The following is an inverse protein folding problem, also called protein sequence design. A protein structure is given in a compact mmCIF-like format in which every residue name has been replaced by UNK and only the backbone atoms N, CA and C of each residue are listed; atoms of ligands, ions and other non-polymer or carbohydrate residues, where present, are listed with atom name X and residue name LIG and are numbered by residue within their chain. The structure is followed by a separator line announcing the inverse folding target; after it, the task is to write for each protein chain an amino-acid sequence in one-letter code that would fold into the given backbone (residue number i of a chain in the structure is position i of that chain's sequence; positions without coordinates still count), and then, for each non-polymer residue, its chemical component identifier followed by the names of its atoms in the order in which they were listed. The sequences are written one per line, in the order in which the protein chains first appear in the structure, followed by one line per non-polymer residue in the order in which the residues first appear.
data_IF_965400085967
#
_entry.id   IF_965400085967
#
_cell.length_a   1.000
_cell.length_b   1.000
_cell.length_c   1.000
_cell.angle_alpha   90.00
_cell.angle_beta   90.00
_cell.angle_gamma   90.00
#
_symmetry.space_group_name_H-M   'P 1'
#
loop_
_entity.id
_entity.type
_entity.pdbx_description
1 polymer ?
#
# COMPACT_ATOMS: atom_id res chain seq x y z
N UNK A 1 18.62 6.69 62.05
CA UNK A 1 17.51 6.28 62.99
C UNK A 1 16.59 5.42 61.79
N UNK A 2 15.57 5.01 62.35
CA UNK A 2 14.26 4.18 62.02
C UNK A 2 12.95 5.90 61.90
N UNK A 3 11.82 5.84 60.98
CA UNK A 3 11.25 5.26 59.97
C UNK A 3 10.47 5.62 59.21
N UNK A 4 9.94 5.38 58.12
CA UNK A 4 8.82 4.47 57.90
C UNK A 4 8.58 4.57 56.16
N UNK A 5 8.37 3.55 55.18
CA UNK A 5 7.13 2.62 55.04
C UNK A 5 5.83 3.13 55.17
N UNK A 6 5.44 2.57 53.70
CA UNK A 6 3.79 3.16 54.28
C UNK A 6 3.08 2.30 52.52
N UNK A 7 2.68 0.82 52.32
CA UNK A 7 1.86 0.32 51.41
C UNK A 7 1.10 -0.60 52.03
N UNK A 8 0.04 -0.95 51.35
CA UNK A 8 -1.15 -0.75 50.36
C UNK A 8 -2.60 -1.04 50.98
N UNK A 9 -3.88 -0.46 50.65
CA UNK A 9 -5.22 -1.33 50.34
C UNK A 9 -6.22 -0.24 49.41
N UNK A 10 -6.97 -1.18 48.96
CA UNK A 10 -7.47 -2.80 49.17
C UNK A 10 -8.96 -2.84 47.93
N UNK A 11 -9.29 -3.99 47.88
CA UNK A 11 -10.47 -4.72 46.80
C UNK A 11 -11.97 -4.03 46.99
N UNK A 12 -12.13 -4.04 46.14
CA UNK A 12 -13.84 -4.45 46.36
C UNK A 12 -14.23 -5.21 44.55
N UNK A 13 -14.62 -6.34 44.58
CA UNK A 13 -15.32 -6.77 43.71
C UNK A 13 -17.22 -7.33 43.87
N UNK A 14 -17.93 -6.71 43.12
CA UNK A 14 -19.14 -7.32 43.42
C UNK A 14 -20.01 -7.57 41.83
N UNK A 15 -20.28 -8.07 41.64
CA UNK A 15 -21.33 -9.25 40.69
C UNK A 15 -22.87 -9.02 41.17
N UNK A 16 -23.32 -8.43 40.64
CA UNK A 16 -25.15 -8.59 40.56
C UNK A 16 -25.96 -9.40 39.28
N UNK A 17 -26.36 -10.05 39.06
CA UNK A 17 -27.14 -11.18 38.14
C UNK A 17 -28.53 -10.99 38.36
N UNK A 18 -29.53 -10.75 37.77
CA UNK A 18 -30.96 -11.51 37.48
C UNK A 18 -31.87 -10.44 36.14
N UNK A 19 -32.41 -10.48 35.38
CA UNK A 19 -33.36 -11.61 35.29
C UNK A 19 -34.04 -12.07 34.02
N UNK A 20 -35.37 -13.36 34.16
CA UNK A 20 -35.41 -13.43 33.18
C UNK A 20 -37.07 -12.77 32.66
N UNK A 21 -37.73 -12.48 31.79
CA UNK A 21 -39.39 -12.23 31.32
C UNK A 21 -39.80 -11.81 30.03
N UNK A 22 -40.64 -12.76 29.28
CA UNK A 22 -41.15 -12.21 28.38
C UNK A 22 -42.75 -11.78 27.93
N UNK A 23 -43.05 -10.62 27.32
CA UNK A 23 -43.84 -10.55 26.78
C UNK A 23 -43.92 -9.07 26.38
N UNK A 24 -45.20 -8.38 25.14
CA UNK A 24 -45.29 -9.76 24.11
C UNK A 24 -45.81 -8.66 22.66
N UNK A 25 -46.51 -9.15 21.38
CA UNK A 25 -46.62 -8.38 20.42
C UNK A 25 -48.56 -8.32 20.41
N UNK A 26 -48.21 -6.46 20.18
CA UNK A 26 -49.67 -6.21 19.55
C UNK A 26 -49.38 -5.66 18.37
N UNK A 27 -50.37 -6.45 17.25
CA UNK A 27 -50.23 -5.82 16.04
C UNK A 27 -50.68 -4.92 15.12
N UNK A 28 -49.88 -4.03 14.03
CA UNK A 28 -50.04 -3.56 13.15
C UNK A 28 -51.32 -1.96 13.41
N UNK A 29 -50.81 -0.79 12.37
CA UNK A 29 -51.40 0.27 12.33
C UNK A 29 -50.35 0.66 11.05
N UNK A 30 -51.44 0.94 10.16
CA UNK A 30 -50.95 1.28 8.60
C UNK A 30 -49.85 2.52 9.08
N UNK A 31 -48.71 2.27 8.22
CA UNK A 31 -48.27 3.36 7.62
C UNK A 31 -48.47 4.94 6.99
N UNK A 32 -48.35 5.80 7.62
CA UNK A 32 -48.33 7.04 7.08
C UNK A 32 -47.84 7.39 5.62
N UNK A 33 -48.13 8.05 4.90
CA UNK A 33 -47.25 8.06 3.50
C UNK A 33 -46.57 9.44 4.05
N UNK A 34 -45.34 9.78 3.57
CA UNK A 34 -45.00 10.77 3.66
C UNK A 34 -44.14 11.36 2.07
N UNK A 35 -43.28 12.09 1.46
CA UNK A 35 -42.68 12.44 0.05
C UNK A 35 -43.43 12.74 -1.01
N UNK A 36 -44.19 13.63 -1.09
CA UNK A 36 -44.19 14.27 -2.31
C UNK A 36 -42.60 14.16 -3.20
N UNK A 37 -43.36 13.61 -4.42
CA UNK A 37 -42.32 13.31 -5.52
C UNK A 37 -40.71 14.53 -5.58
N UNK A 38 -39.51 13.67 -5.21
CA UNK A 38 -38.53 14.23 -5.53
C UNK A 38 -38.06 14.15 -6.70
N UNK A 39 -37.47 15.20 -7.67
CA UNK A 39 -37.20 15.14 -8.97
C UNK A 39 -35.70 14.34 -9.15
N UNK A 40 -36.12 12.98 -10.23
CA UNK A 40 -35.14 12.42 -10.43
C UNK A 40 -33.41 12.98 -10.31
N UNK A 41 -32.09 13.03 -9.21
CA UNK A 41 -31.19 13.68 -9.35
C UNK A 41 -30.26 12.57 -10.34
N UNK A 42 -29.93 13.63 -11.84
CA UNK A 42 -29.47 13.44 -12.91
C UNK A 42 -27.94 12.81 -12.01
N UNK A 43 -27.97 11.17 -12.21
CA UNK A 43 -26.68 10.63 -11.59
C UNK A 43 -25.44 11.28 -12.88
N UNK A 44 -24.60 11.34 -12.55
CA UNK A 44 -23.97 11.97 -13.52
C UNK A 44 -23.29 10.39 -14.64
N UNK A 45 -23.12 11.29 -15.99
CA UNK A 45 -23.30 9.80 -16.34
C UNK A 45 -21.79 9.45 -16.29
N UNK A 46 -21.78 7.75 -16.47
CA UNK A 46 -20.41 6.86 -16.60
C UNK A 46 -20.01 6.75 -17.88
N UNK A 47 -19.88 8.11 -18.50
CA UNK A 47 -19.24 8.05 -20.03
C UNK A 47 -18.07 7.31 -19.95
N UNK A 48 -17.77 6.73 -21.09
CA UNK A 48 -16.50 6.03 -21.60
C UNK A 48 -15.24 6.62 -21.28
N UNK A 49 -15.23 6.64 -19.95
CA UNK A 49 -13.39 6.50 -19.31
C UNK A 49 -13.17 5.61 -20.04
N UNK A 50 -11.85 5.70 -20.73
CA UNK A 50 -10.87 4.62 -20.90
C UNK A 50 -10.66 3.23 -19.99
N UNK A 51 -10.44 2.30 -19.98
CA UNK A 51 -10.34 1.61 -18.86
C UNK A 51 -8.69 1.91 -18.78
N UNK A 52 -8.87 2.71 -17.39
CA UNK A 52 -7.27 3.05 -17.64
C UNK A 52 -6.11 2.55 -18.03
N UNK A 53 -5.03 2.98 -18.45
CA UNK A 53 -3.78 2.25 -18.61
C UNK A 53 -3.24 1.72 -17.41
N UNK A 54 -2.32 0.87 -17.74
CA UNK A 54 -1.67 0.80 -16.50
C UNK A 54 0.02 1.20 -17.17
N UNK A 55 -0.16 2.12 -16.40
CA UNK A 55 1.51 3.14 -16.95
C UNK A 55 2.12 3.23 -15.63
N UNK A 56 3.27 4.06 -15.97
CA UNK A 56 4.80 4.45 -14.98
C UNK A 56 3.83 5.20 -13.36
N UNK A 57 3.00 6.43 -14.41
CA UNK A 57 2.35 7.17 -13.16
C UNK A 57 2.03 7.01 -12.39
N UNK A 58 0.43 5.69 -13.10
CA UNK A 58 -0.03 5.56 -11.83
C UNK A 58 0.43 3.97 -10.72
N UNK A 59 0.94 2.84 -12.15
CA UNK A 59 2.25 2.21 -11.18
C UNK A 59 2.38 2.80 -9.71
N UNK A 60 3.91 3.99 -9.91
CA UNK A 60 4.26 4.81 -8.88
C UNK A 60 3.16 5.39 -8.02
N UNK A 61 1.91 5.86 -7.95
CA UNK A 61 0.81 6.40 -6.87
C UNK A 61 0.69 5.20 -6.31
N UNK A 62 0.21 4.16 -6.72
CA UNK A 62 -0.22 3.06 -6.28
C UNK A 62 0.86 2.33 -5.57
N UNK A 63 1.98 2.62 -5.27
CA UNK A 63 3.60 2.25 -4.41
C UNK A 63 3.67 3.12 -3.54
N UNK A 64 3.47 4.52 -3.95
CA UNK A 64 4.03 5.46 -2.58
C UNK A 64 2.88 5.64 -1.61
N UNK A 65 1.12 5.55 -2.29
CA UNK A 65 0.49 5.04 -1.48
C UNK A 65 0.10 4.58 -0.51
N UNK A 66 0.85 3.15 -1.10
CA UNK A 66 1.12 2.26 -0.45
C UNK A 66 2.27 2.04 0.99
N UNK A 67 3.36 2.72 0.69
CA UNK A 67 4.56 2.61 1.15
C UNK A 67 4.05 4.02 2.59
N UNK A 68 3.74 5.13 1.87
CA UNK A 68 2.82 6.08 2.60
C UNK A 68 1.67 5.57 3.76
N UNK A 69 1.13 4.95 3.70
CA UNK A 69 0.08 4.32 4.32
C UNK A 69 0.66 3.53 5.30
N UNK A 70 1.17 2.75 5.45
CA UNK A 70 2.34 1.90 6.11
C UNK A 70 3.53 2.80 7.19
N UNK A 71 3.72 3.95 6.50
CA UNK A 71 4.67 4.71 7.02
C UNK A 71 6.33 3.65 6.77
N UNK A 72 6.63 3.04 5.69
CA UNK A 72 7.60 2.55 5.46
C UNK A 72 9.10 2.98 5.70
N UNK A 73 8.99 4.02 5.13
CA UNK A 73 10.29 4.87 5.53
C UNK A 73 9.95 6.29 6.28
N UNK A 74 10.46 6.87 7.20
CA UNK A 74 10.49 7.58 8.36
C UNK A 74 11.09 9.08 7.76
N UNK A 75 12.03 8.69 6.72
CA UNK A 75 12.01 9.91 5.92
C UNK A 75 11.72 9.90 4.57
N UNK A 76 10.78 9.44 4.26
CA UNK A 76 10.48 9.66 2.66
C UNK A 76 11.13 10.62 1.72
N UNK A 77 10.68 12.28 2.53
CA UNK A 77 11.54 13.44 1.98
C UNK A 77 12.98 13.48 1.28
N UNK A 78 13.57 12.05 1.86
CA UNK A 78 14.83 12.26 1.32
C UNK A 78 14.95 10.62 0.51
N UNK A 79 13.81 10.40 -0.08
CA UNK A 79 14.11 9.23 -1.08
C UNK A 79 13.43 9.51 -2.58
N UNK A 80 13.99 9.09 -3.86
CA UNK A 80 13.30 9.18 -5.10
C UNK A 80 13.23 7.93 -5.30
N UNK A 81 12.22 8.22 -6.39
CA UNK A 81 11.33 6.53 -7.04
C UNK A 81 12.21 7.17 -7.87
N UNK A 82 12.57 5.77 -9.01
CA UNK A 82 12.82 5.82 -10.69
C UNK A 82 12.16 4.23 -11.17
N UNK A 83 11.55 4.18 -12.21
CA UNK A 83 11.43 3.02 -13.12
C UNK A 83 12.25 2.20 -13.65
N UNK A 84 12.80 1.19 -12.78
CA UNK A 84 13.95 -0.10 -13.58
C UNK A 84 13.20 -0.20 -14.73
N UNK A 85 13.66 0.26 -15.75
CA UNK A 85 12.67 -0.35 -17.36
C UNK A 85 13.59 -1.40 -17.30
N UNK A 86 12.77 -2.25 -17.30
CA UNK A 86 13.42 -4.16 -18.26
C UNK A 86 14.24 -4.27 -18.85
N UNK A 87 15.30 -4.58 -18.55
CA UNK A 87 16.84 -4.69 -18.80
C UNK A 87 16.55 -5.52 -20.23
N UNK A 88 16.31 -5.54 -20.64
CA UNK A 88 15.87 -6.70 -22.34
C UNK A 88 15.26 -8.06 -21.32
N UNK A 89 14.07 -8.73 -22.04
CA UNK A 89 13.98 -10.11 -21.74
C UNK A 89 15.53 -11.08 -22.21
N UNK A 90 15.73 -11.83 -21.40
CA UNK A 90 17.04 -12.64 -21.11
C UNK A 90 17.39 -13.44 -22.28
N UNK A 91 18.03 -12.89 -23.54
CA UNK A 91 17.81 -13.12 -24.99
C UNK A 91 19.01 -14.35 -24.85
N UNK A 92 18.47 -15.32 -24.91
CA UNK A 92 18.68 -16.65 -25.79
C UNK A 92 19.39 -16.18 -27.04
N UNK A 93 20.82 -17.30 -27.62
CA UNK A 93 21.53 -16.55 -28.84
C UNK A 93 20.64 -16.59 -30.18
N UNK A 94 20.69 -15.30 -30.56
CA UNK A 94 21.01 -14.69 -31.75
C UNK A 94 21.02 -13.37 -32.72
N UNK A 95 22.50 -13.75 -33.34
CA UNK A 95 22.74 -12.13 -33.71
C UNK A 95 22.33 -12.08 -35.59
N UNK A 96 22.19 -10.81 -35.34
CA UNK A 96 21.84 -9.62 -36.66
C UNK A 96 21.65 -7.94 -36.14
N UNK A 97 21.80 -7.91 -37.41
CA UNK A 97 22.24 -6.07 -37.18
C UNK A 97 21.19 -5.33 -37.69
N UNK A 98 20.74 -4.11 -36.92
CA UNK A 98 20.01 -3.34 -36.63
C UNK A 98 19.62 -2.44 -37.75
N UNK A 99 18.10 -2.50 -38.67
CA UNK A 99 17.44 -1.48 -39.52
C UNK A 99 15.95 -1.75 -39.51
N UNK A 100 15.44 -1.42 -38.80
CA UNK A 100 14.23 -0.55 -39.08
C UNK A 100 13.97 0.45 -38.05
N UNK A 101 12.60 1.23 -38.74
CA UNK A 101 12.16 2.02 -37.61
C UNK A 101 10.86 1.24 -36.57
N UNK A 102 11.39 1.68 -35.68
CA UNK A 102 10.61 1.02 -34.10
C UNK A 102 9.81 1.78 -33.84
N UNK A 103 8.49 2.10 -34.19
CA UNK A 103 7.74 2.90 -33.14
C UNK A 103 7.56 1.96 -31.86
N UNK A 104 7.59 2.52 -30.70
CA UNK A 104 7.97 1.51 -29.57
C UNK A 104 5.84 1.57 -29.48
N UNK A 105 5.38 0.26 -29.98
CA UNK A 105 3.98 -0.38 -29.84
C UNK A 105 4.40 -1.26 -28.16
N UNK A 106 4.14 -0.19 -27.22
CA UNK A 106 4.88 -0.93 -25.89
C UNK A 106 3.66 -1.87 -25.70
N UNK A 107 4.41 -3.10 -25.65
CA UNK A 107 4.31 -4.57 -25.03
C UNK A 107 4.23 -3.88 -23.39
N UNK A 108 2.15 -3.92 -23.06
CA UNK A 108 2.21 -3.54 -21.85
C UNK A 108 2.62 -3.99 -21.11
N UNK A 109 2.87 -4.43 -20.15
CA UNK A 109 4.16 -5.01 -19.50
C UNK A 109 3.05 -5.51 -18.28
N UNK A 110 3.12 -6.45 -17.40
CA UNK A 110 2.30 -7.18 -16.45
C UNK A 110 2.48 -6.36 -15.48
N UNK A 111 3.97 -6.05 -14.87
CA UNK A 111 4.06 -5.18 -14.04
C UNK A 111 5.19 -3.76 -14.39
N UNK A 112 5.68 -3.22 -13.55
CA UNK A 112 6.54 -2.36 -13.47
C UNK A 112 7.58 -1.85 -12.35
N UNK A 113 8.75 -2.30 -12.60
CA UNK A 113 9.36 -2.43 -11.33
C UNK A 113 10.37 -0.93 -11.10
N UNK A 114 10.46 -0.59 -9.86
CA UNK A 114 10.67 0.68 -9.27
C UNK A 114 11.72 0.36 -8.42
N UNK A 115 12.99 1.03 -8.56
CA UNK A 115 13.66 1.15 -7.63
C UNK A 115 13.92 2.67 -6.94
N UNK A 116 13.93 2.36 -5.35
CA UNK A 116 13.75 3.45 -4.54
C UNK A 116 14.97 3.83 -4.03
N UNK A 117 15.70 5.01 -3.94
CA UNK A 117 17.24 5.31 -4.05
C UNK A 117 17.03 6.19 -2.83
N UNK A 118 18.05 6.69 -1.98
CA UNK A 118 18.28 7.47 -1.30
C UNK A 118 18.71 9.13 -2.48
N UNK A 119 17.78 10.36 -1.75
CA UNK A 119 18.56 11.16 -2.29
C UNK A 119 19.72 12.53 -1.01
N UNK A 120 20.49 12.48 -1.73
CA UNK A 120 21.63 13.53 -0.75
C UNK A 120 21.60 14.84 -1.32
N UNK A 121 21.63 15.66 -0.38
CA UNK A 121 21.30 17.31 -0.23
C UNK A 121 20.06 17.87 -0.09
N UNK A 122 20.10 18.80 -0.19
CA UNK A 122 18.59 19.96 -0.02
C UNK A 122 18.57 19.62 1.66
N UNK A 123 19.38 19.09 2.63
CA UNK A 123 19.04 18.98 3.95
C UNK A 123 19.14 17.38 4.27
N UNK A 124 19.13 16.54 3.46
CA UNK A 124 19.08 15.09 3.44
C UNK A 124 20.41 14.90 3.64
N UNK A 125 20.69 13.75 4.45
CA UNK A 125 22.19 13.34 4.48
C UNK A 125 22.71 12.38 3.71
N UNK A 126 24.14 12.37 3.50
CA UNK A 126 24.87 11.31 2.62
C UNK A 126 25.78 12.14 1.62
N UNK A 127 26.47 11.51 0.51
CA UNK A 127 27.19 11.87 -0.19
C UNK A 127 26.54 12.34 -1.51
N UNK A 128 26.47 13.60 -2.15
CA UNK A 128 25.53 14.11 -3.30
C UNK A 128 26.12 13.56 -4.50
N UNK A 129 27.41 12.83 -4.62
CA UNK A 129 27.92 12.19 -5.53
C UNK A 129 27.32 10.38 -5.44
N UNK A 130 26.14 10.06 -4.68
CA UNK A 130 26.17 8.86 -4.53
C UNK A 130 24.48 8.96 -4.37
N UNK A 131 23.43 8.26 -5.18
CA UNK A 131 22.29 7.66 -5.02
C UNK A 131 21.61 6.46 -4.52
N UNK A 132 22.20 4.87 -3.62
CA UNK A 132 22.35 3.97 -3.57
C UNK A 132 21.13 3.51 -3.81
N UNK A 133 20.61 2.34 -4.00
CA UNK A 133 19.09 1.84 -3.98
C UNK A 133 19.00 1.06 -2.72
N UNK A 134 18.21 1.26 -2.20
CA UNK A 134 17.76 0.57 -0.89
C UNK A 134 16.28 -0.11 -0.59
N UNK A 135 15.37 0.08 -1.57
CA UNK A 135 14.53 -1.00 -1.75
C UNK A 135 14.34 -1.01 -3.66
N UNK A 136 13.77 -2.25 -3.66
CA UNK A 136 12.71 -2.54 -4.91
C UNK A 136 11.57 -3.12 -5.09
N UNK A 137 11.05 -2.44 -5.72
CA UNK A 137 9.54 -3.01 -5.96
C UNK A 137 8.77 -3.34 -7.43
N UNK A 138 8.03 -4.30 -7.58
CA UNK A 138 7.49 -4.59 -8.95
C UNK A 138 5.66 -4.64 -8.62
N UNK A 139 5.40 -3.47 -9.53
CA UNK A 139 3.92 -3.32 -9.10
C UNK A 139 3.22 -3.97 -10.70
N UNK A 140 2.10 -4.84 -10.23
CA UNK A 140 1.67 -5.79 -11.22
C UNK A 140 0.26 -4.56 -11.64
N UNK A 141 -0.11 -4.75 -12.97
CA UNK A 141 -1.32 -4.56 -13.64
C UNK A 141 -2.56 -5.02 -12.89
N UNK A 142 -2.09 -6.12 -11.94
CA UNK A 142 -3.44 -6.64 -10.99
C UNK A 142 -3.63 -5.96 -9.90
N UNK A 143 -2.77 -4.69 -9.41
CA UNK A 143 -2.54 -3.94 -8.13
C UNK A 143 -1.81 -4.73 -6.70
N UNK A 144 -1.48 -6.04 -7.16
CA UNK A 144 -0.49 -6.34 -6.33
C UNK A 144 1.17 -5.77 -6.12
N UNK A 145 1.54 -5.59 -4.94
CA UNK A 145 3.18 -5.06 -5.15
C UNK A 145 3.77 -5.99 -4.45
N UNK A 146 4.92 -6.02 -5.47
CA UNK A 146 5.96 -7.04 -4.71
C UNK A 146 7.00 -6.50 -3.95
N UNK A 147 8.05 -7.07 -3.42
CA UNK A 147 9.06 -6.23 -2.85
C UNK A 147 10.13 -7.41 -2.87
N UNK A 148 11.66 -6.77 -3.86
CA UNK A 148 12.54 -7.34 -3.49
C UNK A 148 13.33 -8.10 -2.55
N UNK A 149 13.28 -9.22 -2.59
CA UNK A 149 14.44 -9.89 -1.10
C UNK A 149 15.61 -10.08 -1.26
N UNK A 150 16.48 -9.72 -0.47
CA UNK A 150 18.19 -10.17 -0.94
C UNK A 150 18.60 -11.31 -1.01
N UNK A 151 17.95 -12.10 0.04
CA UNK A 151 18.88 -12.87 0.33
C UNK A 151 17.82 -14.61 -0.45
N UNK A 152 16.46 -14.07 -0.47
CA UNK A 152 16.17 -15.14 -1.71
C UNK A 152 16.33 -14.82 -3.24
N UNK A 153 16.67 -13.49 -3.43
CA UNK A 153 17.25 -12.87 -4.74
C UNK A 153 16.16 -12.84 -5.97
N UNK A 154 14.92 -12.73 -5.29
CA UNK A 154 13.98 -12.47 -6.05
C UNK A 154 12.46 -11.51 -5.81
N UNK A 155 11.64 -11.40 -6.20
CA UNK A 155 10.52 -10.43 -5.87
C UNK A 155 9.65 -11.10 -5.03
N UNK A 156 9.44 -11.19 -3.66
CA UNK A 156 8.47 -12.02 -2.80
C UNK A 156 7.38 -10.84 -2.73
N UNK A 157 6.01 -11.16 -2.35
CA UNK A 157 4.65 -10.64 -1.74
C UNK A 157 5.04 -9.70 -0.45
N UNK A 158 4.85 -8.42 -0.66
CA UNK A 158 4.60 -7.22 -0.29
C UNK A 158 4.73 -7.29 1.27
N UNK A 159 3.46 -7.86 1.55
CA UNK A 159 4.00 -8.30 3.07
C UNK A 159 4.71 -9.83 4.18
N UNK A 160 5.56 -9.98 3.27
CA UNK A 160 6.77 -10.49 3.66
C UNK A 160 7.61 -9.58 4.39
N UNK A 161 7.89 -8.38 3.50
CA UNK A 161 8.82 -7.45 4.10
C UNK A 161 8.56 -7.41 5.57
N UNK A 162 7.67 -6.23 5.77
CA UNK A 162 6.99 -6.63 7.48
C UNK A 162 7.56 -7.27 8.19
N UNK A 163 7.41 -8.99 8.17
CA UNK A 163 7.37 -9.94 8.61
C UNK A 163 9.20 -9.85 9.01
N UNK A 164 9.95 -9.53 7.57
CA UNK A 164 11.49 -10.11 7.90
C UNK A 164 12.16 -8.32 8.63
N UNK A 165 11.40 -7.34 8.31
CA UNK A 165 11.58 -6.34 9.24
C UNK A 165 11.97 -6.03 11.06
N UNK A 166 10.49 -7.21 10.68
CA UNK A 166 10.09 -7.44 12.75
C UNK A 166 10.97 -7.96 12.98
N UNK A 167 11.72 -9.57 12.10
CA UNK A 167 12.31 -10.39 12.75
C UNK A 167 13.90 -10.16 12.81
N UNK A 168 14.56 -8.55 11.83
CA UNK A 168 15.58 -8.29 12.15
C UNK A 168 16.17 -7.71 13.41
N UNK A 169 15.33 -8.36 14.22
CA UNK A 169 16.14 -7.74 15.79
C UNK A 169 16.37 -8.65 16.86
N UNK A 170 17.90 -9.34 16.58
CA UNK A 170 18.48 -10.24 16.90
C UNK A 170 19.78 -9.99 17.62
#
# INVERSE_FOLDING_TARGET
MLKSIGLPAALALAMLSMGCGPAADPAAAPPQAPATAAAPATAPATGDAPAAAFDETRALDMLETRLAADHVYADAQCLQYAAETDAEPAAADAAASPSATTEPAASASAAIDFAVREKHGDGCPGDPQTAPVRDRYRVERSGAILWYDVAEGDFVGYAQRARDNAGGML
#
